data_IF_820190040336
#
_entry.id   IF_820190040336
#
_cell.length_a   1.000
_cell.length_b   1.000
_cell.length_c   1.000
_cell.angle_alpha   90.00
_cell.angle_beta   90.00
_cell.angle_gamma   90.00
#
_symmetry.space_group_name_H-M   'P 1'
#
loop_
_entity.id
_entity.type
_entity.pdbx_description
1 polymer ?
#
# COMPACT_ATOMS: atom_id res chain seq x y z
N UNK A 1 -3.08 1.20 -22.95
CA UNK A 1 -3.15 -0.14 -22.40
C UNK A 1 -4.11 -0.39 -21.75
N UNK A 2 -5.22 -1.24 -21.00
CA UNK A 2 -5.82 -1.53 -20.09
C UNK A 2 -5.67 -3.12 -19.71
N UNK A 3 -5.27 -2.78 -18.07
CA UNK A 3 -4.45 -3.62 -17.45
C UNK A 3 -5.75 -4.94 -16.97
N UNK A 4 -5.50 -6.66 -16.69
CA UNK A 4 -6.49 -7.08 -16.65
C UNK A 4 -7.28 -7.07 -15.12
N UNK A 5 -6.50 -6.07 -14.34
CA UNK A 5 -7.23 -5.57 -13.02
C UNK A 5 -7.97 -4.66 -12.98
N UNK A 6 -8.83 -4.11 -13.99
CA UNK A 6 -9.57 -2.90 -13.92
C UNK A 6 -10.99 -3.62 -14.39
N UNK A 7 -11.11 -4.89 -14.33
CA UNK A 7 -12.12 -5.53 -14.45
C UNK A 7 -12.25 -6.92 -13.36
N UNK A 8 -10.97 -7.07 -12.62
CA UNK A 8 -11.00 -8.19 -11.55
C UNK A 8 -11.53 -8.35 -10.60
N UNK A 9 -12.32 -9.63 -10.23
CA UNK A 9 -13.12 -10.11 -9.33
C UNK A 9 -12.80 -9.77 -8.01
N UNK A 10 -13.25 -9.08 -6.87
CA UNK A 10 -13.09 -8.81 -5.97
C UNK A 10 -11.94 -10.06 -5.10
N UNK A 11 -12.53 -10.70 -5.35
CA UNK A 11 -12.02 -12.31 -4.37
C UNK A 11 -10.69 -12.74 -5.47
N UNK A 12 -10.45 -11.79 -6.67
CA UNK A 12 -8.97 -12.78 -7.35
C UNK A 12 -7.81 -11.31 -6.74
N UNK A 13 -8.35 -10.14 -6.43
CA UNK A 13 -7.61 -9.08 -5.85
C UNK A 13 -7.60 -9.38 -4.44
N UNK A 14 -8.39 -10.20 -3.51
CA UNK A 14 -8.27 -9.89 -2.24
C UNK A 14 -7.22 -11.15 -2.06
N UNK A 15 -7.31 -12.51 -3.24
CA UNK A 15 -6.37 -13.44 -2.94
C UNK A 15 -4.71 -12.99 -3.64
N UNK A 16 -4.56 -12.23 -4.61
CA UNK A 16 -3.61 -11.40 -4.79
C UNK A 16 -2.71 -10.73 -3.84
N UNK A 17 -3.85 -9.43 -3.34
CA UNK A 17 -3.04 -8.76 -2.35
C UNK A 17 -2.96 -9.24 -0.60
N UNK A 18 -3.28 -10.29 0.02
CA UNK A 18 -3.06 -11.52 0.76
C UNK A 18 -1.63 -12.42 0.67
N UNK A 19 -1.48 -13.07 -0.55
CA UNK A 19 -0.57 -13.80 -1.51
C UNK A 19 0.79 -12.45 -1.37
N UNK A 20 0.64 -11.77 -1.92
CA UNK A 20 1.84 -10.48 -2.31
C UNK A 20 1.90 -9.06 -1.56
N UNK A 21 0.93 -8.88 -0.25
CA UNK A 21 1.76 -8.05 0.74
C UNK A 21 1.74 -8.37 2.01
N UNK A 22 -0.27 -9.26 2.53
CA UNK A 22 -0.59 -9.37 3.94
C UNK A 22 0.37 -10.55 4.43
N UNK A 23 0.48 -11.35 3.43
CA UNK A 23 1.19 -12.42 4.23
C UNK A 23 2.80 -11.92 4.91
N UNK A 24 3.22 -11.51 4.26
CA UNK A 24 4.50 -10.83 4.13
C UNK A 24 5.02 -9.42 5.32
N UNK A 25 3.97 -8.98 5.62
CA UNK A 25 3.77 -7.66 6.29
C UNK A 25 2.80 -7.93 7.31
N UNK A 26 2.73 -8.57 8.53
CA UNK A 26 1.59 -8.86 9.75
C UNK A 26 1.43 -7.27 10.03
N UNK A 27 0.33 -7.26 10.52
CA UNK A 27 -0.85 -6.48 11.15
C UNK A 27 0.44 -5.85 12.79
N UNK A 28 0.75 -4.84 12.60
CA UNK A 28 1.61 -3.82 13.86
C UNK A 28 3.42 -3.51 12.72
N UNK A 29 3.36 -4.28 12.02
CA UNK A 29 4.69 -3.55 11.18
C UNK A 29 4.75 -2.42 10.50
N UNK A 30 5.37 -0.98 10.58
CA UNK A 30 5.72 0.16 10.04
C UNK A 30 4.76 -0.12 8.79
N UNK A 31 5.79 -1.02 7.69
CA UNK A 31 4.94 -1.24 6.70
C UNK A 31 3.55 -1.22 6.34
N UNK A 32 3.30 -2.50 7.06
CA UNK A 32 1.58 -2.39 7.11
C UNK A 32 0.49 -1.05 7.79
N UNK A 33 1.05 -0.56 8.76
CA UNK A 33 0.30 0.44 9.27
C UNK A 33 0.31 1.50 7.94
N UNK A 34 1.72 2.01 7.00
CA UNK A 34 1.63 2.56 6.05
C UNK A 34 0.59 2.64 5.24
N UNK A 35 0.54 1.20 4.55
CA UNK A 35 -0.62 0.71 3.63
C UNK A 35 -1.76 1.20 4.14
N UNK A 36 -2.11 0.68 5.64
CA UNK A 36 -3.17 0.85 5.80
C UNK A 36 -3.50 2.22 5.82
N UNK A 37 -3.23 2.91 6.46
CA UNK A 37 -3.23 4.57 6.55
C UNK A 37 -3.29 5.18 5.13
N UNK A 38 -2.57 4.82 3.64
CA UNK A 38 -2.53 4.86 2.85
C UNK A 38 -4.44 4.46 2.10
N UNK A 39 -4.62 3.32 1.98
CA UNK A 39 -5.90 2.43 1.76
C UNK A 39 -7.00 3.16 2.48
N UNK A 40 -6.84 3.90 4.08
CA UNK A 40 -8.08 4.45 4.70
C UNK A 40 -8.09 6.16 3.92
N UNK A 41 -6.82 6.46 3.65
CA UNK A 41 -6.82 8.28 3.10
C UNK A 41 -7.98 7.60 1.67
N UNK A 42 -7.40 6.76 0.91
CA UNK A 42 -8.45 6.64 -0.40
C UNK A 42 -9.80 6.35 -0.31
N UNK A 43 -10.34 5.46 0.77
CA UNK A 43 -11.79 5.72 1.02
C UNK A 43 -12.39 6.77 1.55
N UNK A 44 -11.48 7.23 2.48
CA UNK A 44 -12.25 8.84 3.07
C UNK A 44 -12.02 9.68 1.85
N UNK A 45 -11.67 9.74 0.93
CA UNK A 45 -11.36 10.75 -0.43
C UNK A 45 -13.13 10.27 -1.61
N UNK A 46 -13.57 9.10 -1.40
CA UNK A 46 -14.53 9.21 -1.85
C UNK A 46 -13.53 8.33 -3.53
N UNK A 47 -12.46 7.32 -2.72
CA UNK A 47 -12.17 6.56 -3.62
C UNK A 47 -11.07 7.15 -4.40
N UNK A 48 -10.66 7.78 -4.52
CA UNK A 48 -9.54 8.94 -4.97
C UNK A 48 -8.10 8.69 -4.80
N UNK A 49 -7.44 7.86 -5.93
CA UNK A 49 -5.69 7.90 -5.47
C UNK A 49 -5.03 9.41 -6.23
N UNK A 50 -4.77 10.11 -4.59
CA UNK A 50 -3.48 11.17 -4.93
C UNK A 50 -2.14 11.15 -5.80
N UNK A 51 -1.73 12.02 -5.90
CA UNK A 51 -0.24 11.91 -6.48
C UNK A 51 0.63 11.35 -5.61
N UNK A 52 0.40 12.12 -4.30
CA UNK A 52 0.98 11.62 -3.18
C UNK A 52 0.43 11.22 -1.83
N UNK A 53 0.98 10.46 -0.93
CA UNK A 53 0.19 10.74 0.56
C UNK A 53 1.66 11.22 1.74
N UNK A 54 0.73 11.83 2.32
CA UNK A 54 2.19 12.47 3.79
C UNK A 54 1.68 11.83 4.66
N UNK A 55 2.33 11.54 5.45
CA UNK A 55 1.82 11.17 7.23
C UNK A 55 3.03 11.86 8.46
N UNK A 56 2.50 11.94 9.10
CA UNK A 56 3.18 12.15 10.37
C UNK A 56 4.37 11.03 11.09
N UNK A 57 5.40 11.29 11.32
CA UNK A 57 6.12 9.73 11.61
C UNK A 57 5.82 9.12 12.58
N UNK A 58 5.06 9.56 13.39
CA UNK A 58 4.16 9.14 14.48
C UNK A 58 3.10 8.82 14.60
N UNK A 59 2.23 8.73 13.21
CA UNK A 59 0.85 8.48 13.27
C UNK A 59 1.01 6.91 12.91
N UNK A 60 2.72 6.29 12.06
CA UNK A 60 2.87 5.47 11.09
C UNK A 60 3.96 4.54 11.92
N UNK A 61 4.45 5.03 12.92
CA UNK A 61 5.40 4.32 14.00
C UNK A 61 5.08 4.15 15.24
N UNK A 62 5.52 3.17 16.41
CA UNK A 62 5.34 2.97 17.27
C UNK A 62 6.25 3.10 18.09
N UNK A 63 6.16 3.81 19.70
CA UNK A 63 7.17 3.73 20.95
C UNK A 63 7.40 2.34 20.67
N UNK A 64 8.55 1.98 20.89
CA UNK A 64 9.48 0.86 20.94
C UNK A 64 10.87 0.62 21.11
N UNK A 65 11.70 -0.52 21.13
CA UNK A 65 12.95 -0.48 21.22
C UNK A 65 13.74 0.21 19.81
N UNK A 66 13.37 0.41 18.48
CA UNK A 66 13.81 1.33 17.62
C UNK A 66 13.45 2.34 17.76
N UNK A 67 14.22 3.08 17.37
CA UNK A 67 13.42 4.68 17.20
C UNK A 67 12.97 5.07 15.82
N UNK A 68 11.52 5.67 15.88
CA UNK A 68 10.67 5.96 14.87
C UNK A 68 11.76 6.31 13.24
N UNK A 69 12.33 6.47 13.59
CA UNK A 69 13.78 6.90 12.36
C UNK A 69 13.82 5.66 11.63
N UNK A 70 14.55 4.58 12.51
CA UNK A 70 15.10 3.32 11.80
C UNK A 70 13.60 2.74 11.69
N UNK A 71 12.65 2.96 12.34
CA UNK A 71 11.39 2.03 11.90
C UNK A 71 10.77 2.59 10.46
N UNK A 72 10.99 3.79 9.87
CA UNK A 72 10.77 4.29 8.78
C UNK A 72 11.69 4.11 8.02
N UNK A 73 12.80 3.91 7.97
CA UNK A 73 13.91 3.19 7.02
C UNK A 73 13.80 2.11 6.80
N UNK A 74 13.71 1.29 7.46
CA UNK A 74 13.08 -0.35 7.54
C UNK A 74 11.76 -0.14 6.26
N UNK A 75 10.80 0.37 6.84
CA UNK A 75 10.00 0.30 6.31
C UNK A 75 9.87 1.02 4.64
N UNK A 76 10.45 1.63 4.52
CA UNK A 76 10.56 2.04 3.18
C UNK A 76 11.32 1.30 2.03
N UNK A 77 12.33 1.20 2.71
CA UNK A 77 13.02 -0.01 2.02
C UNK A 77 12.31 -1.10 1.68
N UNK A 78 11.65 -1.76 2.79
CA UNK A 78 10.28 -2.81 2.75
C UNK A 78 9.46 -2.61 1.50
N UNK A 79 8.87 -1.44 1.44
CA UNK A 79 8.01 -0.96 0.75
C UNK A 79 8.49 -0.88 -0.81
N UNK A 80 9.59 -0.21 -0.77
CA UNK A 80 10.60 -0.69 -2.22
C UNK A 80 11.02 -1.85 -2.88
N UNK A 81 10.95 -2.83 -1.92
CA UNK A 81 11.19 -4.02 -2.47
C UNK A 81 10.05 -4.82 -2.85
N UNK A 82 8.74 -4.08 -2.77
CA UNK A 82 7.74 -4.50 -3.14
C UNK A 82 7.11 -5.10 -4.53
N UNK A 83 7.40 -5.86 -4.91
CA UNK A 83 7.16 -5.95 -6.53
C UNK A 83 5.52 -6.85 -6.49
N UNK A 84 4.86 -6.50 -7.27
CA UNK A 84 2.99 -7.46 -7.76
C UNK A 84 3.62 -7.88 -8.84
N UNK A 85 3.27 -9.47 -9.40
CA UNK A 85 3.23 -9.99 -10.09
C UNK A 85 1.69 -10.75 -10.57
N UNK A 86 0.94 -9.94 -11.64
CA UNK A 86 -0.02 -9.80 -12.33
C UNK A 86 -0.09 -10.97 -13.63
N UNK A 87 -0.83 -12.12 -13.25
CA UNK A 87 -0.82 -12.77 -14.19
C UNK A 87 -2.29 -13.01 -14.90
N UNK A 88 -2.75 -13.00 -15.97
CA UNK A 88 -3.89 -13.26 -16.73
C UNK A 88 -3.72 -14.38 -17.87
N UNK A 89 -3.75 -15.76 -17.06
CA UNK A 89 -3.47 -16.62 -17.76
C UNK A 89 -4.72 -17.36 -18.91
N UNK A 90 -5.73 -16.87 -19.29
CA UNK A 90 -6.13 -16.60 -20.11
C UNK A 90 -5.87 -16.12 -21.47
N UNK A 91 -5.45 -14.70 -20.76
CA UNK A 91 -4.64 -13.78 -21.81
C UNK A 91 -3.28 -14.34 -22.13
N UNK A 92 -2.85 -15.24 -21.79
CA UNK A 92 -1.24 -15.54 -21.31
C UNK A 92 -0.60 -14.13 -21.14
N UNK A 93 -0.74 -13.17 -20.40
CA UNK A 93 0.03 -12.14 -19.73
C UNK A 93 0.31 -11.99 -18.61
N UNK A 94 1.76 -11.25 -18.71
CA UNK A 94 2.63 -11.31 -17.31
C UNK A 94 3.07 -10.31 -17.40
N UNK A 95 2.70 -9.36 -16.14
CA UNK A 95 3.48 -8.10 -15.76
C UNK A 95 3.63 -7.94 -14.24
N UNK A 96 4.65 -7.10 -14.24
CA UNK A 96 5.61 -6.98 -13.12
C UNK A 96 5.65 -5.63 -12.84
N UNK A 97 5.21 -5.27 -11.37
CA UNK A 97 4.76 -3.69 -11.67
C UNK A 97 5.74 -3.11 -9.73
N UNK A 98 6.19 -2.68 -9.85
CA UNK A 98 6.89 -1.98 -8.15
C UNK A 98 5.34 -1.25 -7.89
N UNK A 99 5.39 -1.28 -6.80
CA UNK A 99 4.27 -0.82 -5.54
C UNK A 99 4.79 0.64 -5.59
N UNK A 100 5.65 1.01 -5.63
CA UNK A 100 6.27 3.05 -5.49
C UNK A 100 6.59 3.01 -6.81
N UNK A 101 6.55 4.44 -7.42
CA UNK A 101 6.65 5.18 -8.44
C UNK A 101 8.23 5.93 -7.96
N UNK A 102 9.22 5.74 -8.83
CA UNK A 102 10.52 6.20 -8.94
C UNK A 102 11.29 7.10 -9.74
N UNK A 103 9.60 7.37 -10.65
CA UNK A 103 9.51 7.96 -11.90
C UNK A 103 10.20 9.56 -12.27
N UNK A 104 9.80 10.24 -10.83
CA UNK A 104 9.30 11.71 -10.32
C UNK A 104 10.11 12.13 -9.96
N UNK A 105 10.35 13.95 -9.53
CA UNK A 105 11.35 14.64 -9.00
C UNK A 105 11.31 14.32 -7.77
N UNK A 106 9.84 14.14 -7.62
CA UNK A 106 9.39 13.63 -6.54
C UNK A 106 10.09 12.68 -5.93
N UNK A 107 10.38 12.36 -4.55
CA UNK A 107 10.66 10.78 -4.17
C UNK A 107 10.18 10.40 -2.83
N UNK A 108 9.71 9.23 -2.64
CA UNK A 108 9.38 8.72 -1.27
C UNK A 108 10.41 8.61 -0.48
N UNK A 109 10.27 9.31 0.82
CA UNK A 109 11.22 9.36 1.81
C UNK A 109 10.55 9.83 3.18
N UNK A 110 11.16 10.14 4.28
CA UNK A 110 10.93 10.69 5.38
C UNK A 110 11.54 11.89 5.40
N UNK A 111 11.63 12.79 5.31
CA UNK A 111 12.10 14.33 5.84
C UNK A 111 11.32 15.25 7.19
N UNK A 112 11.95 15.65 7.85
CA UNK A 112 11.29 16.26 9.02
C UNK A 112 10.25 15.50 9.70
N UNK A 113 9.92 14.67 10.00
CA UNK A 113 9.10 14.13 10.50
C UNK A 113 7.75 13.50 9.64
N UNK A 114 8.36 13.85 8.48
CA UNK A 114 6.85 13.68 7.44
C UNK A 114 7.43 12.41 6.62
N UNK A 115 6.86 11.38 6.13
CA UNK A 115 6.48 10.14 5.72
C UNK A 115 5.62 10.75 3.98
N UNK A 116 6.77 10.73 3.21
CA UNK A 116 6.09 10.82 1.61
C UNK A 116 5.94 9.54 1.06
N UNK A 117 5.01 9.31 0.73
CA UNK A 117 4.42 7.57 -0.14
C UNK A 117 4.12 8.26 -1.63
N UNK A 118 4.79 7.75 -2.87
CA UNK A 118 4.22 7.73 -4.29
C UNK A 118 4.47 6.34 -4.35
N UNK A 119 2.84 6.49 -4.76
CA UNK A 119 2.49 4.95 -5.50
C UNK A 119 2.68 4.98 -7.22
N UNK A 120 3.26 3.63 -7.99
CA UNK A 120 2.49 3.26 -9.24
C UNK A 120 1.49 3.71 -10.03
N UNK A 121 1.41 4.57 -10.93
CA UNK A 121 0.01 5.09 -11.32
C UNK A 121 -0.23 4.25 -12.24
N UNK A 122 0.32 3.09 -12.66
CA UNK A 122 -0.28 1.83 -13.51
C UNK A 122 -0.93 1.11 -12.34
N UNK A 123 -0.67 0.68 -11.49
CA UNK A 123 -1.53 0.19 -10.22
C UNK A 123 -2.49 0.94 -9.51
N UNK A 124 -2.84 1.95 -10.12
CA UNK A 124 -4.21 2.98 -9.93
C UNK A 124 -5.32 2.24 -9.68
N UNK A 125 -5.92 1.49 -10.49
CA UNK A 125 -7.39 0.78 -10.59
C UNK A 125 -7.21 -0.25 -9.22
N UNK A 126 -6.09 -0.77 -9.24
CA UNK A 126 -5.25 -2.17 -8.45
C UNK A 126 -5.52 -1.81 -6.70
N UNK A 127 -5.50 -0.53 -6.61
CA UNK A 127 -5.08 0.02 -4.86
C UNK A 127 -6.77 0.73 -5.06
N UNK A 128 -7.22 0.99 -5.88
CA UNK A 128 -9.02 1.47 -5.52
C UNK A 128 -9.80 0.12 -5.40
N UNK A 129 -9.16 -1.29 -5.98
CA UNK A 129 -9.76 -2.40 -5.65
C UNK A 129 -9.66 -2.75 -4.29
N UNK A 130 -8.21 -2.84 -3.72
CA UNK A 130 -7.35 -3.24 -2.83
C UNK A 130 -8.66 -2.36 -1.44
N UNK A 131 -8.33 -0.99 -1.59
CA UNK A 131 -8.99 0.02 -1.08
C UNK A 131 -10.69 -0.12 -0.63
N UNK A 132 -11.47 -1.00 -1.61
CA UNK A 132 -12.68 -1.69 -1.33
C UNK A 132 -12.88 -2.79 -0.49
N UNK A 133 -11.51 -3.74 0.16
CA UNK A 133 -11.64 -4.93 0.60
C UNK A 133 -11.84 -4.45 1.94
N UNK A 134 -12.86 -5.15 2.60
CA UNK A 134 -13.36 -4.90 4.08
C UNK A 134 -12.20 -5.34 5.31
N UNK A 135 -11.24 -5.99 4.75
CA UNK A 135 -9.97 -6.63 5.36
C UNK A 135 -8.83 -5.70 5.67
N UNK A 136 -9.16 -4.58 5.47
CA UNK A 136 -7.73 -3.59 5.60
C UNK A 136 -8.04 -2.98 7.04
N UNK A 137 -9.15 -3.33 7.63
CA UNK A 137 -9.07 -2.72 8.85
C UNK A 137 -9.71 -3.96 9.83
N UNK A 138 -8.83 -3.73 11.08
CA UNK A 138 -9.77 -4.37 12.43
C UNK A 138 -10.90 -3.39 12.76
N UNK A 139 -11.63 -4.50 12.86
CA UNK A 139 -12.73 -3.33 13.26
C UNK A 139 -13.12 -2.70 14.41
N UNK A 140 -13.36 -1.58 14.24
CA UNK A 140 -13.76 -0.89 15.45
C UNK A 140 -14.13 -1.71 17.08
N UNK A 141 -13.06 -1.57 17.95
CA UNK A 141 -13.44 -2.30 18.83
C UNK A 141 -14.82 -1.84 19.63
N UNK A 142 -15.55 -2.01 19.53
CA UNK A 142 -16.78 -1.57 20.43
C UNK A 142 -16.45 -1.52 21.48
N UNK A 143 -16.73 -0.21 22.27
CA UNK A 143 -15.77 0.18 23.66
C UNK A 143 -17.12 -0.47 24.33
N UNK A 144 -16.81 -1.64 25.18
CA UNK A 144 -17.65 -2.24 26.13
C UNK A 144 -17.16 -1.81 27.67
#
# INVERSE_FOLDING_TARGET
MRLAYDEADFKLVRTHWNRNFVRKFPPGEPVHRLMVRVLHQIRADGYVIREYYLFPLEEVTTLGADTREEQMYCALHQLDAVMFRFEAPALRQYHVRRLLDDTKDRQTGCVDGVVTLLFNPALRNYLLNVAQLDEVLPAPRSAS
#
